data_IF_543785986406
#
_entry.id   IF_543785986406
#
_cell.length_a   1.000
_cell.length_b   1.000
_cell.length_c   1.000
_cell.angle_alpha   90.00
_cell.angle_beta   90.00
_cell.angle_gamma   90.00
#
_symmetry.space_group_name_H-M   'P 1'
#
loop_
_entity.id
_entity.type
_entity.pdbx_description
1 polymer ?
#
# COMPACT_ATOMS: atom_id res chain seq x y z
N UNK A 1 31.35 12.12 -24.07
CA UNK A 1 31.12 11.22 -23.20
C UNK A 1 32.17 10.00 -22.89
N UNK A 2 32.03 10.01 -21.22
CA UNK A 2 33.48 9.02 -21.07
C UNK A 2 32.84 7.72 -21.08
N UNK A 3 33.24 6.70 -21.42
CA UNK A 3 33.59 5.25 -21.21
C UNK A 3 33.02 4.27 -20.51
N UNK A 4 33.01 5.00 -19.31
CA UNK A 4 32.63 4.93 -18.07
C UNK A 4 30.71 4.76 -17.99
N UNK A 5 30.68 6.57 -18.64
CA UNK A 5 29.14 6.51 -18.34
C UNK A 5 28.15 5.93 -19.62
N UNK A 6 28.71 5.26 -20.31
CA UNK A 6 28.16 3.99 -21.08
C UNK A 6 28.15 2.92 -20.43
N UNK A 7 28.98 2.17 -19.49
CA UNK A 7 29.55 0.98 -18.74
C UNK A 7 28.31 1.34 -17.60
N UNK A 8 28.06 2.31 -17.28
CA UNK A 8 27.19 2.34 -16.06
C UNK A 8 25.34 2.11 -16.48
N UNK A 9 25.28 2.71 -17.25
CA UNK A 9 23.93 2.62 -18.09
C UNK A 9 23.43 1.33 -18.46
N UNK A 10 24.83 0.81 -19.48
CA UNK A 10 24.12 -0.70 -19.75
C UNK A 10 24.08 -1.60 -18.66
N UNK A 11 24.79 -1.22 -17.32
CA UNK A 11 24.81 -2.14 -15.70
C UNK A 11 23.15 -2.00 -15.34
N UNK A 12 22.85 -0.94 -15.80
CA UNK A 12 21.34 -0.24 -15.55
C UNK A 12 20.82 -0.80 -15.86
N UNK A 13 20.60 -1.06 -17.27
CA UNK A 13 20.14 -1.62 -18.45
C UNK A 13 19.66 -2.85 -18.39
N UNK A 14 20.56 -3.71 -18.10
CA UNK A 14 21.03 -5.49 -17.80
C UNK A 14 19.79 -5.42 -16.59
N UNK A 15 20.19 -4.66 -15.14
CA UNK A 15 20.02 -5.01 -14.29
C UNK A 15 18.29 -4.95 -14.25
N UNK A 16 17.61 -3.98 -15.21
CA UNK A 16 16.37 -3.30 -15.24
C UNK A 16 15.58 -4.31 -16.47
N UNK A 17 16.59 -5.64 -17.19
CA UNK A 17 16.02 -6.63 -17.67
C UNK A 17 15.66 -7.75 -16.68
N UNK A 18 16.72 -7.92 -15.92
CA UNK A 18 16.83 -9.37 -15.27
C UNK A 18 15.84 -9.03 -14.15
N UNK A 19 14.63 -7.77 -13.58
CA UNK A 19 14.04 -7.52 -12.96
C UNK A 19 12.78 -7.73 -13.90
N UNK A 20 12.29 -7.97 -15.14
CA UNK A 20 11.23 -8.26 -15.36
C UNK A 20 10.74 -9.44 -15.54
N UNK A 21 11.40 -10.85 -15.33
CA UNK A 21 10.74 -11.99 -14.97
C UNK A 21 10.48 -12.81 -13.81
N UNK A 22 10.31 -11.89 -12.98
CA UNK A 22 9.33 -12.65 -11.86
C UNK A 22 8.58 -11.25 -10.93
N UNK A 23 7.46 -11.96 -11.19
CA UNK A 23 6.54 -10.43 -9.85
C UNK A 23 7.44 -10.53 -8.96
N UNK A 24 7.61 -8.92 -8.42
CA UNK A 24 8.50 -8.48 -7.20
C UNK A 24 7.40 -9.22 -6.21
N UNK A 25 7.95 -9.44 -4.85
CA UNK A 25 7.08 -10.47 -3.70
C UNK A 25 6.22 -8.98 -3.36
N UNK A 26 6.45 -7.53 -3.94
CA UNK A 26 6.24 -6.39 -3.89
C UNK A 26 4.57 -6.58 -4.99
N UNK A 27 5.05 -6.52 -5.85
CA UNK A 27 3.09 -6.96 -6.83
C UNK A 27 2.37 -7.99 -6.57
N UNK A 28 3.05 -9.07 -5.87
CA UNK A 28 2.61 -10.08 -5.52
C UNK A 28 1.83 -9.63 -4.44
N UNK A 29 2.31 -8.91 -3.45
CA UNK A 29 1.81 -8.77 -2.06
C UNK A 29 0.35 -7.41 -2.15
N UNK A 30 0.65 -6.61 -3.24
CA UNK A 30 -0.23 -5.35 -4.28
C UNK A 30 -1.51 -6.26 -4.81
N UNK A 31 -1.25 -7.43 -5.77
CA UNK A 31 -2.72 -8.26 -5.69
C UNK A 31 -3.24 -9.30 -4.99
N UNK A 32 -2.74 -9.88 -4.30
CA UNK A 32 -3.42 -9.81 -2.79
C UNK A 32 -3.92 -9.08 -1.78
N UNK A 33 -3.86 -7.96 -1.82
CA UNK A 33 -4.64 -6.91 -1.15
C UNK A 33 -5.66 -6.38 -2.38
N UNK A 34 -5.57 -6.62 -3.70
CA UNK A 34 -6.33 -5.47 -4.49
C UNK A 34 -7.10 -6.95 -4.23
N UNK A 35 -7.18 -8.21 -4.80
CA UNK A 35 -7.99 -9.35 -4.79
C UNK A 35 -9.31 -9.54 -3.43
N UNK A 36 -8.27 -9.40 -2.15
CA UNK A 36 -9.00 -9.24 -0.94
C UNK A 36 -9.93 -8.40 -0.85
N UNK A 37 -9.55 -7.32 -1.50
CA UNK A 37 -10.21 -6.05 -1.07
C UNK A 37 -11.48 -5.89 -2.18
N UNK A 38 -11.34 -6.77 -3.32
CA UNK A 38 -12.70 -6.71 -4.10
C UNK A 38 -13.72 -7.43 -3.19
N UNK A 39 -13.47 -8.83 -3.20
CA UNK A 39 -13.96 -9.63 -2.31
C UNK A 39 -14.72 -8.80 -1.04
N UNK A 40 -14.41 -7.88 -0.57
CA UNK A 40 -14.92 -7.24 0.85
C UNK A 40 -16.38 -6.72 0.12
N UNK A 41 -17.71 -6.59 1.57
CA UNK A 41 -18.58 -6.29 1.24
C UNK A 41 -18.96 -5.09 0.99
N UNK A 42 -19.80 -4.05 -0.04
CA UNK A 42 -19.86 -2.64 -0.50
C UNK A 42 -19.90 -1.85 1.06
N UNK A 43 -20.58 -2.06 2.02
CA UNK A 43 -20.45 -1.41 3.34
C UNK A 43 -18.89 -1.54 4.03
N UNK A 44 -17.98 -2.64 3.78
CA UNK A 44 -16.48 -2.96 4.05
C UNK A 44 -15.75 -1.57 3.19
N UNK A 45 -16.30 -1.55 1.69
CA UNK A 45 -15.18 -0.42 1.00
C UNK A 45 -15.12 1.19 2.01
N UNK A 46 -16.50 1.23 2.75
CA UNK A 46 -16.14 2.50 3.11
C UNK A 46 -16.21 2.95 4.71
N UNK A 47 -15.31 1.86 4.87
CA UNK A 47 -15.14 2.01 6.45
C UNK A 47 -13.77 2.56 6.89
N UNK A 48 -13.14 2.40 7.77
CA UNK A 48 -11.80 3.11 8.27
C UNK A 48 -11.71 1.44 8.90
N UNK A 49 -9.64 1.44 8.77
CA UNK A 49 -9.69 -0.19 8.86
C UNK A 49 -8.04 0.20 9.51
N UNK A 50 -7.92 -0.93 10.65
CA UNK A 50 -6.36 -0.27 11.13
C UNK A 50 -5.31 -1.26 9.90
N UNK A 51 -4.37 -0.94 10.81
CA UNK A 51 -3.13 -1.91 10.11
C UNK A 51 -3.08 -3.58 10.64
N UNK A 52 -3.43 -3.50 11.94
CA UNK A 52 -3.57 -4.91 12.15
C UNK A 52 -4.86 -5.66 11.68
N UNK A 53 -6.44 -5.33 11.36
CA UNK A 53 -7.16 -6.11 10.98
C UNK A 53 -6.33 -6.28 9.64
N UNK A 54 -5.94 -5.53 8.43
CA UNK A 54 -5.47 -5.97 7.01
C UNK A 54 -4.30 -6.80 7.16
N UNK A 55 -3.35 -6.58 8.09
CA UNK A 55 -2.14 -7.48 8.53
C UNK A 55 -2.73 -9.41 8.74
N UNK A 56 -3.64 -9.33 9.95
CA UNK A 56 -4.47 -10.34 10.10
C UNK A 56 -5.45 -10.93 8.86
N UNK A 57 -5.44 -10.20 8.43
CA UNK A 57 -7.04 -10.51 7.12
C UNK A 57 -5.44 -11.35 5.75
N UNK A 58 -4.65 -10.50 5.77
CA UNK A 58 -3.61 -10.71 4.41
C UNK A 58 -2.72 -11.76 5.20
N UNK A 59 -2.69 -11.93 6.07
CA UNK A 59 -1.37 -12.56 6.96
C UNK A 59 0.04 -12.55 6.38
N UNK A 60 0.18 -10.90 6.62
CA UNK A 60 1.26 -10.36 5.81
C UNK A 60 2.00 -9.33 7.28
N UNK A 61 2.59 -9.55 7.46
CA UNK A 61 3.50 -8.26 8.54
C UNK A 61 2.97 -7.15 8.04
N UNK A 62 2.81 -6.31 9.13
CA UNK A 62 2.20 -4.75 9.54
C UNK A 62 3.07 -4.03 8.85
N UNK A 63 4.58 -4.34 8.68
CA UNK A 63 5.85 -3.42 8.10
C UNK A 63 5.62 -3.50 6.35
N UNK A 64 5.22 -4.31 6.20
CA UNK A 64 5.55 -4.35 4.39
C UNK A 64 4.27 -3.81 3.60
N UNK A 65 3.10 -3.57 4.55
CA UNK A 65 1.77 -3.33 3.87
C UNK A 65 1.46 -2.13 4.20
N UNK A 66 2.28 -1.16 5.10
CA UNK A 66 2.40 -0.02 4.67
C UNK A 66 2.35 0.69 3.08
N UNK A 67 3.62 0.19 2.40
CA UNK A 67 3.88 1.07 0.84
C UNK A 67 2.92 0.69 0.23
N UNK A 68 2.36 -0.77 0.32
CA UNK A 68 1.66 -1.56 -0.58
C UNK A 68 0.00 -0.68 -0.66
N UNK A 69 -0.37 -0.09 0.99
CA UNK A 69 -1.45 0.27 1.18
C UNK A 69 -1.42 2.15 0.02
N UNK A 70 -0.41 2.59 0.62
CA UNK A 70 -0.08 3.90 -0.03
C UNK A 70 0.24 3.49 -1.52
N UNK A 71 0.64 2.81 -1.91
CA UNK A 71 0.61 2.76 -3.74
C UNK A 71 -0.82 2.70 -4.21
N UNK A 72 -1.63 1.98 -3.30
CA UNK A 72 -2.81 1.83 -3.53
C UNK A 72 -4.03 2.55 -3.75
N UNK A 73 -2.92 3.81 -3.27
CA UNK A 73 -3.66 5.42 -2.89
C UNK A 73 -4.81 5.31 -1.36
N UNK A 74 -4.79 4.27 -0.41
CA UNK A 74 -4.90 4.20 0.56
C UNK A 74 -4.35 5.97 1.27
N UNK A 75 -5.48 6.23 2.23
CA UNK A 75 -4.73 7.43 3.05
C UNK A 75 -4.79 6.82 4.30
N UNK A 76 -3.21 7.50 5.03
CA UNK A 76 -3.17 7.32 6.57
C UNK A 76 -3.37 8.32 6.91
N UNK A 77 -4.28 8.38 7.82
CA UNK A 77 -4.69 9.52 8.60
C UNK A 77 -4.75 9.20 10.84
N UNK A 78 -4.40 10.29 11.20
CA UNK A 78 -4.04 10.14 13.12
C UNK A 78 -5.11 10.01 13.13
N UNK A 79 -5.65 9.56 14.20
CA UNK A 79 -6.98 9.88 14.81
C UNK A 79 -7.05 9.90 16.56
N UNK A 80 -7.28 10.92 17.04
CA UNK A 80 -7.08 11.11 18.69
C UNK A 80 -8.05 9.81 19.12
N UNK A 81 -7.79 8.84 20.10
CA UNK A 81 -8.86 7.77 20.41
C UNK A 81 -8.70 7.96 22.06
N UNK A 82 -9.67 8.79 22.66
CA UNK A 82 -9.51 8.81 24.41
C UNK A 82 -10.24 7.57 24.87
N UNK A 83 -9.57 7.32 25.68
CA UNK A 83 -10.43 5.89 26.43
C UNK A 83 -10.90 6.08 27.76
N UNK A 84 -10.29 7.55 28.15
CA UNK A 84 -10.77 7.39 29.66
C UNK A 84 -10.17 9.67 29.50
N UNK A 85 -10.92 10.27 30.34
CA UNK A 85 -10.96 11.07 30.08
C UNK A 85 -9.72 12.00 30.82
N UNK A 86 -8.82 12.64 29.43
CA UNK A 86 -7.48 12.71 29.39
C UNK A 86 -6.28 11.82 29.15
N UNK A 87 -6.65 10.19 28.93
CA UNK A 87 -5.82 9.19 28.51
C UNK A 87 -6.26 9.46 27.11
N UNK A 88 -5.58 9.76 26.16
CA UNK A 88 -5.68 9.33 24.59
C UNK A 88 -4.53 8.46 24.00
N UNK A 89 -4.54 7.76 23.05
CA UNK A 89 -3.56 7.52 22.16
C UNK A 89 -4.21 8.42 20.75
N UNK A 90 -3.07 8.78 20.14
CA UNK A 90 -3.11 8.39 18.71
C UNK A 90 -3.08 7.17 17.99
N UNK A 91 -4.36 6.52 17.24
CA UNK A 91 -4.54 5.39 16.48
C UNK A 91 -4.22 5.77 15.09
N UNK A 92 -3.83 5.03 13.93
CA UNK A 92 -3.14 5.11 12.82
C UNK A 92 -4.37 4.58 12.10
N UNK A 93 -4.93 4.90 11.23
CA UNK A 93 -6.27 4.50 10.88
C UNK A 93 -5.93 4.52 9.19
N UNK A 94 -6.53 3.27 8.31
CA UNK A 94 -6.02 3.75 6.92
C UNK A 94 -7.62 3.64 5.92
N UNK A 95 -7.72 4.72 5.35
CA UNK A 95 -8.88 5.00 4.45
C UNK A 95 -8.92 4.62 3.53
N UNK A 96 -10.03 3.20 2.52
CA UNK A 96 -9.21 2.75 1.31
C UNK A 96 -10.03 4.29 0.50
N UNK A 97 -9.49 4.05 -0.88
CA UNK A 97 -9.84 5.01 -1.77
C UNK A 97 -11.39 5.54 -1.81
N UNK A 98 -11.66 6.52 -1.73
CA UNK A 98 -13.05 6.64 -2.09
C UNK A 98 -12.74 7.10 -3.45
N UNK A 99 -13.66 6.25 -4.80
CA UNK A 99 -13.64 6.43 -5.93
C UNK A 99 -14.15 7.84 -6.04
N UNK A 100 -13.14 8.80 -6.27
CA UNK A 100 -13.84 10.03 -6.80
C UNK A 100 -14.39 10.12 -7.83
N UNK A 101 -15.43 10.24 -7.91
CA UNK A 101 -16.37 10.26 -9.05
C UNK A 101 -16.11 11.73 -9.91
N UNK A 102 -14.97 12.24 -9.87
CA UNK A 102 -14.68 13.49 -10.69
C UNK A 102 -13.05 13.34 -10.86
N UNK A 103 -13.56 13.14 -12.16
CA UNK A 103 -12.60 13.92 -13.51
C UNK A 103 -12.94 13.59 -14.94
N UNK A 104 -14.26 13.54 -15.41
CA UNK A 104 -14.78 14.21 -16.23
C UNK A 104 -14.61 15.29 -16.67
N UNK A 105 -13.52 15.88 -17.03
CA UNK A 105 -13.80 17.57 -17.67
C UNK A 105 -12.74 17.87 -18.61
#
# INVERSE_FOLDING_TARGET
>A
MSAYTSRLLKQVADQRMQQQAAPSPAETLRQKHDAWFASLPPASKHRHWSIDEIASALMIAPRELSQTLLDAGWLRKRVWFERKKGQGRYLRIWTPPQENPKKQT
#
